data_IF_348549125419
#
_entry.id   IF_348549125419
#
_cell.length_a   1.000
_cell.length_b   1.000
_cell.length_c   1.000
_cell.angle_alpha   90.00
_cell.angle_beta   90.00
_cell.angle_gamma   90.00
#
_symmetry.space_group_name_H-M   'P 1'
#
loop_
_entity.id
_entity.type
_entity.pdbx_description
1 polymer ?
#
# COMPACT_ATOMS: atom_id res chain seq x y z
N UNK A 1 -62.89 27.13 10.13
CA UNK A 1 -63.41 26.26 11.35
C UNK A 1 -62.95 25.41 12.24
N UNK A 2 -62.82 26.08 13.68
CA UNK A 2 -62.59 25.62 14.77
C UNK A 2 -61.05 25.25 15.13
N UNK A 3 -60.36 26.29 15.98
CA UNK A 3 -59.70 25.92 16.90
C UNK A 3 -59.83 25.25 18.17
N UNK A 4 -58.85 24.01 18.10
CA UNK A 4 -58.42 23.73 20.12
C UNK A 4 -57.16 23.90 20.08
N UNK A 5 -56.47 24.65 20.66
CA UNK A 5 -55.29 24.46 21.67
C UNK A 5 -56.01 23.91 23.10
N UNK A 6 -54.28 23.05 23.61
CA UNK A 6 -54.49 22.62 24.75
C UNK A 6 -53.19 23.19 25.48
N UNK A 7 -53.54 24.14 26.20
CA UNK A 7 -52.04 24.56 27.46
C UNK A 7 -52.35 23.51 28.58
N UNK A 8 -51.10 23.18 28.71
CA UNK A 8 -51.36 22.25 30.09
C UNK A 8 -49.49 22.88 31.27
N UNK A 9 -49.70 23.56 31.72
CA UNK A 9 -49.07 24.31 32.47
C UNK A 9 -47.84 23.63 33.43
N UNK A 10 -46.97 24.24 33.36
CA UNK A 10 -45.71 23.66 34.69
C UNK A 10 -46.35 23.38 36.18
N UNK A 11 -45.06 22.79 36.69
CA UNK A 11 -44.87 22.26 37.44
C UNK A 11 -43.31 22.18 38.02
N UNK A 12 -42.72 23.12 38.67
CA UNK A 12 -41.29 23.43 39.68
C UNK A 12 -41.72 22.46 40.53
N UNK A 13 -40.43 22.00 41.07
CA UNK A 13 -40.37 21.22 42.76
C UNK A 13 -39.14 20.93 42.58
N UNK A 14 -38.40 21.93 43.16
CA UNK A 14 -36.83 22.44 43.38
C UNK A 14 -37.49 21.28 45.06
N UNK A 15 -36.33 20.88 45.52
CA UNK A 15 -36.06 20.07 46.28
C UNK A 15 -34.22 20.47 46.79
N UNK A 16 -34.30 21.16 47.49
CA UNK A 16 -32.87 21.17 48.17
C UNK A 16 -32.94 20.12 49.10
N UNK A 17 -31.98 19.38 49.28
CA UNK A 17 -31.14 18.12 50.49
C UNK A 17 -30.06 18.59 50.54
N UNK A 18 -29.26 19.71 51.52
CA UNK A 18 -28.22 19.78 52.08
C UNK A 18 -28.01 19.02 52.90
N UNK A 19 -26.91 18.12 52.84
CA UNK A 19 -26.21 17.59 54.50
C UNK A 19 -24.67 17.47 54.07
N UNK A 20 -23.76 17.62 54.74
CA UNK A 20 -22.78 17.94 55.35
C UNK A 20 -21.98 16.55 55.38
N UNK A 21 -20.82 16.87 55.19
CA UNK A 21 -19.41 16.58 56.10
C UNK A 21 -19.12 15.39 55.76
N UNK A 22 -17.49 15.23 55.88
CA UNK A 22 -17.14 14.07 55.60
C UNK A 22 -15.98 14.30 54.76
N UNK A 23 -14.59 15.18 54.81
CA UNK A 23 -13.89 14.82 54.27
C UNK A 23 -12.76 13.26 54.07
N UNK A 24 -12.52 13.04 52.73
CA UNK A 24 -11.59 12.27 52.28
C UNK A 24 -10.74 12.74 51.42
N UNK A 25 -9.94 12.69 51.24
CA UNK A 25 -8.94 13.00 50.53
C UNK A 25 -8.39 12.02 49.82
N UNK A 26 -9.15 11.80 49.30
CA UNK A 26 -8.64 10.79 47.99
C UNK A 26 -8.36 11.37 46.54
N UNK A 27 -7.07 11.72 46.08
CA UNK A 27 -6.90 12.12 44.93
C UNK A 27 -6.83 10.60 44.11
N UNK A 28 -8.61 10.20 43.56
CA UNK A 28 -8.92 9.83 42.43
C UNK A 28 -9.04 10.41 41.11
N UNK A 29 -7.21 10.44 40.62
CA UNK A 29 -6.50 11.38 39.69
C UNK A 29 -7.42 10.24 38.52
N UNK A 30 -8.52 10.24 37.92
CA UNK A 30 -9.32 9.78 37.13
C UNK A 30 -8.57 9.94 35.93
N UNK A 31 -7.79 8.77 35.76
CA UNK A 31 -6.99 9.05 34.34
C UNK A 31 -7.97 9.48 32.90
N UNK A 32 -8.13 10.90 32.55
CA UNK A 32 -9.04 10.71 31.72
C UNK A 32 -8.94 9.42 30.49
N UNK A 33 -9.71 8.89 30.24
CA UNK A 33 -9.05 8.10 29.00
C UNK A 33 -8.67 8.79 27.78
N UNK A 34 -7.51 8.73 27.29
CA UNK A 34 -7.16 9.09 25.92
C UNK A 34 -8.08 9.83 25.02
N UNK A 35 -8.25 11.10 24.41
CA UNK A 35 -8.45 11.01 23.59
C UNK A 35 -8.66 10.29 21.77
N UNK A 36 -9.60 10.18 21.63
CA UNK A 36 -9.05 9.02 20.11
C UNK A 36 -8.80 9.76 19.07
N UNK A 37 -7.82 9.15 18.74
CA UNK A 37 -7.07 9.53 17.39
C UNK A 37 -7.25 8.56 16.19
N UNK A 38 -7.87 9.11 15.18
CA UNK A 38 -8.12 8.43 14.06
C UNK A 38 -6.90 8.41 13.10
N UNK A 39 -6.31 7.31 12.63
CA UNK A 39 -5.08 7.52 11.80
C UNK A 39 -5.39 6.67 10.39
N UNK A 40 -5.38 6.68 9.53
CA UNK A 40 -5.52 6.28 7.91
C UNK A 40 -4.01 5.95 7.39
N UNK A 41 -3.87 4.58 7.03
CA UNK A 41 -2.41 4.21 7.02
C UNK A 41 -2.83 3.54 5.12
N UNK A 42 -2.42 4.04 4.26
CA UNK A 42 -2.32 3.70 2.72
C UNK A 42 -1.48 3.15 2.64
N UNK A 43 -2.29 1.86 1.74
CA UNK A 43 -1.56 0.45 1.56
C UNK A 43 -1.44 0.24 0.11
N UNK A 44 -2.33 -1.05 -0.76
CA UNK A 44 -2.63 -0.87 -1.85
C UNK A 44 -3.45 -1.94 -2.33
N UNK A 45 -3.83 -2.45 -3.58
CA UNK A 45 -4.66 -3.27 -3.61
C UNK A 45 -4.51 -4.71 -3.00
N UNK A 46 -5.94 -5.18 -2.81
CA UNK A 46 -5.74 -6.44 -1.81
C UNK A 46 -5.34 -7.50 -3.18
N UNK A 47 -4.78 -8.62 -2.41
CA UNK A 47 -4.21 -9.80 -3.13
C UNK A 47 -2.64 -8.92 -3.20
N UNK A 48 -2.35 -7.65 -2.72
CA UNK A 48 -0.48 -7.84 -3.07
C UNK A 48 -0.26 -7.28 -1.35
N UNK A 49 1.66 -7.27 -1.65
CA UNK A 49 2.28 -7.57 -0.42
C UNK A 49 1.75 -6.40 0.66
N UNK A 50 1.86 -5.39 0.18
CA UNK A 50 1.40 -3.83 0.97
C UNK A 50 0.15 -3.76 1.82
N UNK A 51 -0.79 -4.63 0.90
CA UNK A 51 -2.41 -4.83 1.46
C UNK A 51 -2.61 -5.58 2.85
N UNK A 52 -1.61 -6.64 3.06
CA UNK A 52 -0.85 -7.66 4.00
C UNK A 52 -0.64 -7.22 4.95
N UNK A 53 0.90 -6.40 4.79
CA UNK A 53 1.43 -5.38 5.85
C UNK A 53 0.73 -4.57 6.26
N UNK A 54 0.30 -3.76 5.35
CA UNK A 54 -0.75 -2.46 6.02
C UNK A 54 -1.68 -2.89 7.08
N UNK A 55 -2.67 -3.89 6.80
CA UNK A 55 -3.92 -4.39 7.55
C UNK A 55 -3.10 -4.79 8.77
N UNK A 56 -1.99 -5.68 9.06
CA UNK A 56 -0.92 -6.40 9.76
C UNK A 56 -1.13 -4.91 10.72
N UNK A 57 -0.21 -3.71 10.32
CA UNK A 57 0.57 -2.84 11.18
C UNK A 57 -0.75 -2.02 11.34
N UNK A 58 -1.64 -1.83 10.71
CA UNK A 58 -2.69 -1.16 11.56
C UNK A 58 -3.73 -1.52 12.85
N UNK A 59 -3.90 -3.20 12.48
CA UNK A 59 -4.31 -4.17 13.66
C UNK A 59 -3.02 -3.85 14.95
N UNK A 60 -1.84 -4.53 14.54
CA UNK A 60 -0.78 -3.60 16.01
C UNK A 60 -0.96 -2.65 16.39
N UNK A 61 -0.72 -1.17 15.30
CA UNK A 61 -1.11 -0.20 16.02
C UNK A 61 -2.15 0.24 16.89
N UNK A 62 -3.54 -0.66 16.72
CA UNK A 62 -4.72 -0.41 17.39
C UNK A 62 -4.59 -1.43 18.54
N UNK A 63 -3.86 -2.65 18.18
CA UNK A 63 -3.84 -3.30 19.80
C UNK A 63 -2.91 -2.40 20.81
N UNK A 64 -1.58 -1.74 20.25
CA UNK A 64 -0.67 -1.48 21.23
C UNK A 64 -0.69 0.23 21.29
N UNK A 65 -1.19 0.65 20.82
CA UNK A 65 -1.78 2.39 20.82
C UNK A 65 -2.76 3.06 21.19
N UNK A 66 -3.44 1.65 22.44
CA UNK A 66 -4.37 2.52 23.28
C UNK A 66 -4.20 3.07 24.12
N UNK A 67 -2.87 3.29 24.75
CA UNK A 67 -2.23 4.26 25.73
C UNK A 67 -2.47 5.86 24.81
N UNK A 68 -2.65 5.86 23.83
CA UNK A 68 -2.25 6.84 22.67
C UNK A 68 -3.78 7.34 22.23
N UNK A 69 -4.57 6.62 22.51
CA UNK A 69 -6.09 6.48 21.65
C UNK A 69 -6.18 6.18 20.65
N UNK A 70 -5.27 5.70 19.68
CA UNK A 70 -5.19 5.44 18.36
C UNK A 70 -6.28 4.07 17.88
N UNK A 71 -6.59 4.83 16.49
CA UNK A 71 -7.81 4.06 15.91
C UNK A 71 -7.30 3.58 14.30
N UNK A 72 -6.63 3.03 13.62
CA UNK A 72 -5.83 3.27 12.71
C UNK A 72 -7.12 2.35 11.80
N UNK A 73 -7.19 2.95 10.44
CA UNK A 73 -7.62 2.07 9.70
C UNK A 73 -6.45 2.00 7.87
N UNK A 74 -6.42 0.64 7.79
CA UNK A 74 -5.50 0.41 6.67
C UNK A 74 -6.41 1.01 5.92
N UNK A 75 -5.93 1.27 4.41
CA UNK A 75 -6.68 2.01 3.30
C UNK A 75 -6.05 0.98 2.13
N UNK A 76 -7.18 0.82 1.12
CA UNK A 76 -6.75 0.21 0.09
C UNK A 76 -6.71 1.16 -1.30
N UNK A 77 -5.87 1.12 -1.68
CA UNK A 77 -4.76 2.22 -2.68
C UNK A 77 -4.51 1.68 -3.77
N UNK A 78 -4.45 2.36 -5.01
CA UNK A 78 -3.20 2.03 -6.56
C UNK A 78 -2.34 1.63 -5.91
N UNK A 79 -1.62 1.97 -4.73
CA UNK A 79 0.08 1.70 -4.48
C UNK A 79 0.56 3.17 -4.65
N UNK A 80 2.01 2.84 -3.82
CA UNK A 80 2.91 3.73 -3.72
C UNK A 80 2.66 5.40 -4.17
N UNK A 81 2.35 5.43 -5.65
CA UNK A 81 2.54 6.86 -6.16
C UNK A 81 1.19 7.77 -5.81
N UNK A 82 -0.41 7.02 -5.95
CA UNK A 82 -0.91 7.22 -4.98
C UNK A 82 -1.41 7.67 -3.59
N UNK A 83 -0.43 6.74 -2.57
CA UNK A 83 -0.16 7.01 -1.41
C UNK A 83 0.91 8.17 -0.84
N UNK A 84 1.88 8.40 -2.04
CA UNK A 84 2.55 9.74 -1.87
C UNK A 84 2.07 11.11 -1.82
N UNK A 85 0.85 10.89 -3.34
CA UNK A 85 0.08 12.08 -3.32
C UNK A 85 -1.14 12.66 -2.12
N UNK A 86 -1.43 11.24 -1.77
CA UNK A 86 -2.49 11.33 -0.48
C UNK A 86 -1.96 11.65 1.06
N UNK A 87 -0.74 11.56 0.97
CA UNK A 87 0.45 12.05 1.74
C UNK A 87 0.70 13.55 2.30
N UNK A 88 0.73 14.51 0.82
CA UNK A 88 1.09 15.16 0.57
C UNK A 88 -0.09 16.34 0.74
N UNK A 89 -0.95 15.79 0.33
CA UNK A 89 -2.70 15.89 0.34
C UNK A 89 -2.90 16.35 1.90
N UNK A 90 -2.55 15.45 2.61
CA UNK A 90 -3.30 15.24 4.56
C UNK A 90 -4.26 14.62 4.28
N UNK A 91 -4.37 13.64 2.99
CA UNK A 91 -5.59 12.96 3.24
C UNK A 91 -5.73 10.88 3.93
N UNK A 92 -3.69 10.96 3.95
CA UNK A 92 -3.38 9.81 5.04
C UNK A 92 -2.25 10.36 5.39
N UNK A 93 -2.16 9.55 6.95
CA UNK A 93 -1.22 10.21 8.08
C UNK A 93 -0.06 9.33 7.85
N UNK A 94 -0.16 8.20 7.21
CA UNK A 94 0.91 7.31 6.96
C UNK A 94 0.56 6.19 5.58
N UNK A 95 1.51 5.73 5.12
CA UNK A 95 1.47 5.20 4.05
C UNK A 95 2.75 4.23 3.37
N UNK A 96 2.44 2.87 3.08
CA UNK A 96 3.56 1.90 2.51
C UNK A 96 3.73 2.44 0.89
N UNK A 97 5.31 2.44 1.03
CA UNK A 97 5.86 2.96 -0.66
C UNK A 97 6.89 2.23 -0.69
N UNK A 98 7.15 2.06 -1.78
CA UNK A 98 8.38 1.59 -2.23
C UNK A 98 9.95 2.37 -2.37
N UNK A 99 10.49 1.73 -2.03
CA UNK A 99 11.66 2.68 -2.06
C UNK A 99 12.66 3.71 -3.48
N UNK A 100 12.29 2.43 -4.61
CA UNK A 100 12.54 3.53 -6.04
C UNK A 100 11.47 4.63 -5.99
N UNK A 101 10.66 4.22 -6.09
CA UNK A 101 9.14 5.64 -5.97
C UNK A 101 9.24 6.52 -5.36
N UNK A 102 9.52 6.32 -3.89
CA UNK A 102 9.76 7.37 -3.30
C UNK A 102 11.01 8.03 -3.24
N UNK A 103 12.13 7.72 -3.92
CA UNK A 103 13.51 7.82 -3.92
C UNK A 103 13.28 9.04 -5.42
N UNK A 104 12.41 9.09 -6.39
CA UNK A 104 12.00 9.52 -7.50
C UNK A 104 11.07 10.75 -7.12
N UNK A 105 10.00 10.97 -6.14
CA UNK A 105 9.15 10.93 -6.01
C UNK A 105 9.74 12.88 -4.89
N UNK A 106 10.56 12.28 -4.12
CA UNK A 106 11.48 12.75 -3.20
C UNK A 106 12.49 14.09 -3.77
N UNK A 107 12.67 13.90 -5.03
CA UNK A 107 13.65 14.42 -5.90
C UNK A 107 12.45 15.36 -7.24
N UNK A 108 11.67 14.74 -7.16
CA UNK A 108 10.45 15.41 -8.61
C UNK A 108 11.06 15.25 -9.79
N UNK A 109 11.53 13.82 -10.11
CA UNK A 109 12.29 13.50 -11.37
C UNK A 109 11.43 12.36 -11.79
N UNK A 110 11.59 12.07 -13.34
CA UNK A 110 10.72 11.06 -13.56
C UNK A 110 9.42 10.76 -13.87
N UNK A 111 8.58 12.34 -14.09
CA UNK A 111 7.58 12.57 -14.56
C UNK A 111 6.23 13.08 -13.12
N UNK A 112 7.26 13.22 -11.75
CA UNK A 112 6.73 13.56 -11.05
C UNK A 112 6.64 14.93 -11.12
N UNK A 113 5.49 15.62 -10.64
CA UNK A 113 4.96 17.23 -10.53
C UNK A 113 5.78 18.11 -9.79
N UNK A 114 6.07 17.59 -9.23
CA UNK A 114 7.03 18.52 -7.72
C UNK A 114 8.03 17.26 -7.05
N UNK A 115 9.30 17.99 -5.84
CA UNK A 115 9.62 17.52 -5.17
C UNK A 115 8.62 17.22 -3.55
N UNK A 116 8.59 15.61 -2.99
CA UNK A 116 7.63 15.53 -2.54
C UNK A 116 8.18 15.40 -1.02
N UNK A 117 7.89 15.94 0.47
CA UNK A 117 8.16 16.38 1.52
C UNK A 117 7.93 15.09 2.38
N UNK A 118 8.54 13.92 2.53
CA UNK A 118 8.59 12.55 2.88
C UNK A 118 9.43 12.23 4.06
N UNK A 119 8.76 11.93 5.30
CA UNK A 119 9.76 10.97 6.34
C UNK A 119 9.67 9.81 6.32
N UNK A 120 10.53 9.04 6.69
CA UNK A 120 10.41 7.42 6.46
C UNK A 120 10.35 7.25 8.21
N UNK A 121 9.18 6.80 8.66
CA UNK A 121 9.13 5.69 9.87
C UNK A 121 9.92 4.84 10.18
N UNK A 122 10.01 3.84 8.93
CA UNK A 122 10.33 2.39 9.42
C UNK A 122 10.88 1.89 8.11
N UNK A 123 11.98 1.06 7.63
CA UNK A 123 11.88 0.19 7.06
C UNK A 123 11.21 -1.43 7.25
N UNK A 124 10.48 -1.90 6.60
CA UNK A 124 9.17 -3.18 6.71
C UNK A 124 10.32 -4.25 6.07
N UNK A 125 10.55 -4.17 4.94
CA UNK A 125 11.23 -5.29 4.43
C UNK A 125 11.80 -5.24 2.90
N UNK A 126 12.61 -6.07 2.30
CA UNK A 126 13.16 -6.06 0.68
C UNK A 126 11.71 -6.00 0.12
N UNK A 127 11.86 -5.50 -0.91
CA UNK A 127 10.48 -5.48 -1.85
C UNK A 127 11.54 -6.50 -2.91
N UNK A 128 11.41 -7.85 -3.54
CA UNK A 128 11.76 -8.07 -4.21
C UNK A 128 11.31 -8.19 -5.77
N UNK A 129 11.96 -8.16 -7.16
CA UNK A 129 11.53 -7.93 -7.97
C UNK A 129 11.52 -9.10 -9.15
N UNK A 130 10.51 -9.88 -9.63
CA UNK A 130 10.21 -10.66 -10.00
C UNK A 130 9.25 -10.96 -10.99
N UNK A 131 9.92 -11.31 -12.02
CA UNK A 131 9.46 -11.81 -13.67
C UNK A 131 8.97 -13.05 -13.76
N UNK A 132 7.92 -13.82 -13.66
CA UNK A 132 7.25 -15.57 -14.25
C UNK A 132 6.39 -15.12 -15.79
N UNK A 133 6.79 -16.49 -16.04
CA UNK A 133 6.07 -17.00 -17.26
C UNK A 133 5.43 -18.65 -16.89
N UNK A 134 4.49 -19.06 -17.61
CA UNK A 134 3.96 -20.29 -17.49
C UNK A 134 5.04 -21.14 -17.95
N UNK A 135 5.55 -21.95 -17.89
CA UNK A 135 6.36 -22.77 -17.95
C UNK A 135 6.33 -23.56 -19.43
N UNK A 136 5.45 -23.74 -19.80
CA UNK A 136 5.30 -24.07 -21.49
C UNK A 136 4.82 -23.25 -22.00
N UNK A 137 5.72 -21.95 -22.06
CA UNK A 137 5.12 -20.63 -22.97
C UNK A 137 6.73 -20.09 -23.82
N UNK A 138 7.52 -21.20 -23.56
CA UNK A 138 9.27 -20.62 -23.55
C UNK A 138 9.91 -19.32 -23.76
N UNK A 139 8.64 -18.28 -22.51
CA UNK A 139 10.00 -17.18 -22.32
C UNK A 139 10.33 -17.82 -21.15
N UNK A 140 11.51 -18.01 -21.35
CA UNK A 140 13.03 -18.67 -20.05
C UNK A 140 14.07 -17.15 -19.79
N UNK A 141 13.99 -16.04 -21.00
CA UNK A 141 14.97 -14.94 -20.78
C UNK A 141 14.07 -13.86 -20.50
N UNK A 142 14.34 -12.59 -20.27
CA UNK A 142 14.23 -11.43 -20.24
C UNK A 142 14.06 -11.08 -21.68
N UNK A 143 15.20 -11.24 -22.59
CA UNK A 143 15.39 -11.08 -24.33
C UNK A 143 13.63 -11.18 -24.62
N UNK A 144 12.88 -12.66 -24.42
CA UNK A 144 11.67 -12.95 -24.91
C UNK A 144 10.93 -12.76 -24.59
N UNK A 145 11.08 -11.73 -23.72
CA UNK A 145 9.52 -10.93 -23.14
C UNK A 145 9.53 -9.54 -24.71
N UNK A 146 10.19 -9.81 -25.72
CA UNK A 146 9.91 -8.90 -26.76
C UNK A 146 9.14 -9.01 -27.67
N UNK A 147 8.05 -8.32 -28.01
CA UNK A 147 6.89 -8.60 -29.06
C UNK A 147 5.74 -9.22 -28.06
N UNK A 148 5.92 -9.57 -26.71
CA UNK A 148 5.27 -10.13 -25.91
C UNK A 148 4.20 -9.24 -25.21
N UNK A 149 2.83 -9.92 -24.63
CA UNK A 149 2.08 -9.06 -23.86
C UNK A 149 2.41 -9.51 -22.75
N UNK A 150 2.95 -8.89 -21.82
CA UNK A 150 3.61 -8.53 -20.58
C UNK A 150 3.00 -7.62 -18.80
N UNK A 151 2.36 -8.20 -18.21
CA UNK A 151 1.63 -7.64 -17.14
C UNK A 151 2.68 -6.88 -16.41
N UNK A 152 2.52 -5.78 -16.16
CA UNK A 152 3.57 -4.49 -15.21
C UNK A 152 2.89 -3.71 -14.61
N UNK A 153 2.00 -4.57 -13.99
CA UNK A 153 1.14 -3.56 -12.93
C UNK A 153 -0.13 -2.82 -13.16
N UNK A 154 -0.40 -2.34 -12.10
CA UNK A 154 -1.70 -1.62 -11.70
C UNK A 154 -1.03 0.22 -12.43
N UNK A 155 -1.52 0.41 -13.43
CA UNK A 155 -1.67 1.91 -14.09
C UNK A 155 -1.59 3.20 -12.73
N UNK A 156 -0.80 3.84 -13.20
CA UNK A 156 -0.61 4.66 -11.93
C UNK A 156 -0.30 4.63 -10.46
N UNK A 157 0.47 3.32 -10.22
CA UNK A 157 0.99 2.69 -9.04
C UNK A 157 1.90 3.12 -8.49
N UNK A 158 2.79 4.03 -9.88
CA UNK A 158 4.07 3.58 -9.69
C UNK A 158 5.16 2.61 -10.12
N UNK A 159 4.67 1.28 -10.62
CA UNK A 159 5.67 0.08 -11.00
C UNK A 159 6.60 0.77 -12.19
N UNK A 160 5.75 1.33 -13.04
CA UNK A 160 6.86 1.28 -13.94
C UNK A 160 8.15 2.35 -13.60
N UNK A 161 8.78 2.91 -12.41
CA UNK A 161 9.89 3.81 -12.08
C UNK A 161 10.70 2.53 -11.48
N UNK A 162 10.35 1.56 -11.72
CA UNK A 162 11.42 0.45 -11.18
C UNK A 162 11.20 -0.72 -12.50
N UNK A 163 10.19 -1.07 -13.35
CA UNK A 163 9.86 -1.56 -14.10
C UNK A 163 10.80 -1.21 -15.63
N UNK A 164 10.55 0.22 -15.70
CA UNK A 164 11.80 0.48 -16.95
C UNK A 164 12.99 0.25 -16.71
N UNK A 165 13.82 0.59 -15.81
CA UNK A 165 15.22 0.35 -15.31
C UNK A 165 15.78 -1.07 -15.66
N UNK A 166 14.16 -2.03 -15.07
CA UNK A 166 14.91 -3.51 -15.29
C UNK A 166 14.73 -3.67 -16.48
N UNK A 167 13.98 -3.26 -17.42
CA UNK A 167 13.96 -3.94 -18.70
C UNK A 167 15.12 -3.21 -19.63
N UNK A 168 15.39 -1.77 -19.47
CA UNK A 168 16.23 -0.99 -19.60
C UNK A 168 17.93 -1.44 -19.64
N UNK A 169 17.92 -1.82 -18.36
CA UNK A 169 19.50 -3.03 -18.62
C UNK A 169 19.61 -3.79 -19.11
N UNK A 170 18.48 -4.46 -19.70
CA UNK A 170 18.36 -5.28 -20.84
C UNK A 170 18.30 -5.27 -22.05
N UNK A 171 18.30 -3.97 -22.27
CA UNK A 171 18.07 -3.11 -23.62
C UNK A 171 16.67 -3.69 -24.15
N UNK A 172 15.74 -3.37 -23.19
CA UNK A 172 13.94 -3.61 -23.62
C UNK A 172 13.43 -2.50 -23.29
N UNK A 173 12.60 -2.33 -24.31
CA UNK A 173 11.65 -0.78 -23.47
C UNK A 173 10.42 -0.78 -23.56
N UNK A 174 9.77 -0.76 -23.22
CA UNK A 174 7.67 -0.46 -23.16
C UNK A 174 7.55 -0.87 -24.44
N UNK A 175 7.78 0.44 -25.55
CA UNK A 175 7.50 0.16 -26.92
C UNK A 175 8.18 -1.26 -27.85
N UNK A 176 8.81 -1.93 -26.87
CA UNK A 176 9.40 -3.93 -27.42
C UNK A 176 8.56 -4.84 -26.67
N UNK A 177 7.32 -4.19 -26.07
CA UNK A 177 6.16 -5.35 -25.73
C UNK A 177 4.77 -4.32 -25.54
N UNK A 178 3.65 -5.55 -25.48
CA UNK A 178 2.53 -4.80 -24.99
C UNK A 178 2.28 -4.72 -23.41
N UNK A 179 2.72 -3.83 -22.86
CA UNK A 179 2.23 -3.64 -21.79
C UNK A 179 0.70 -3.62 -20.91
N UNK A 180 0.71 -5.14 -20.13
CA UNK A 180 -0.98 -5.26 -19.84
C UNK A 180 -0.83 -4.27 -18.43
N UNK A 181 -1.88 -3.64 -18.19
CA UNK A 181 -2.22 -3.17 -16.61
C UNK A 181 -3.09 -4.47 -15.75
N UNK A 182 -2.71 -4.84 -14.67
CA UNK A 182 -3.27 -5.68 -13.60
C UNK A 182 -2.97 -5.32 -11.92
N UNK A 183 -3.39 -5.51 -11.06
CA UNK A 183 -3.55 -6.38 -9.91
C UNK A 183 -2.18 -7.26 -9.90
N UNK A 184 -1.47 -7.27 -8.96
CA UNK A 184 -0.55 -8.85 -9.24
C UNK A 184 -1.62 -10.25 -9.24
N UNK A 185 -2.96 -10.12 -8.58
CA UNK A 185 -3.76 -11.15 -8.69
C UNK A 185 -4.40 -11.25 -10.22
N UNK A 186 -4.61 -10.13 -10.20
CA UNK A 186 -5.52 -10.03 -11.64
C UNK A 186 -3.91 -10.69 -13.05
N UNK A 187 -2.82 -10.07 -12.68
CA UNK A 187 -1.71 -10.53 -13.36
C UNK A 187 -1.42 -11.90 -13.69
N UNK A 188 -1.63 -13.18 -12.60
CA UNK A 188 -2.03 -14.20 -11.98
C UNK A 188 -3.17 -14.41 -13.33
N UNK A 189 -4.40 -14.16 -13.31
CA UNK A 189 -5.47 -14.25 -14.41
C UNK A 189 -4.84 -14.74 -15.61
N UNK A 190 -4.10 -13.22 -15.72
CA UNK A 190 -3.74 -13.12 -17.30
C UNK A 190 -2.54 -14.09 -17.56
N UNK A 191 -2.18 -14.60 -17.24
CA UNK A 191 -0.85 -15.66 -16.83
C UNK A 191 -2.35 -16.93 -17.37
N UNK A 192 -2.84 -17.02 -16.58
CA UNK A 192 -3.55 -18.59 -16.56
C UNK A 192 -4.65 -18.48 -17.76
N UNK A 193 -5.04 -17.38 -18.18
CA UNK A 193 -5.59 -17.90 -19.13
C UNK A 193 -5.00 -17.27 -20.66
N UNK A 194 -4.11 -17.54 -20.42
CA UNK A 194 -2.81 -16.97 -21.83
C UNK A 194 -3.11 -15.57 -22.74
N UNK A 195 -3.19 -14.39 -21.64
CA UNK A 195 -3.63 -13.45 -22.36
C UNK A 195 -2.24 -12.55 -21.81
N UNK A 196 -1.43 -12.59 -20.92
CA UNK A 196 0.04 -12.38 -20.76
C UNK A 196 0.81 -13.38 -21.07
N UNK A 197 1.84 -13.59 -21.71
CA UNK A 197 3.14 -14.65 -21.80
C UNK A 197 3.75 -14.26 -20.55
N UNK A 198 4.13 -13.30 -19.77
CA UNK A 198 4.95 -13.07 -18.21
C UNK A 198 4.15 -11.94 -17.76
N UNK A 199 4.59 -12.18 -16.24
CA UNK A 199 4.51 -10.93 -15.42
C UNK A 199 5.23 -10.22 -14.43
N UNK A 200 4.73 -9.51 -14.29
CA UNK A 200 6.08 -8.83 -13.15
C UNK A 200 4.76 -8.81 -11.82
N UNK A 201 6.25 -9.62 -11.11
CA UNK A 201 5.24 -9.64 -9.62
C UNK A 201 6.74 -9.09 -8.53
N UNK A 202 5.86 -8.17 -7.72
CA UNK A 202 7.14 -7.22 -6.81
C UNK A 202 6.69 -7.30 -5.36
N UNK A 203 7.21 -7.15 -4.51
CA UNK A 203 6.72 -7.13 -2.90
C UNK A 203 8.02 -8.41 -1.99
N UNK A 204 7.77 -8.65 -0.83
CA UNK A 204 8.29 -9.07 0.11
C UNK A 204 7.98 -10.71 -0.48
N UNK A 205 8.40 -11.76 -0.05
CA UNK A 205 8.31 -13.08 -0.03
C UNK A 205 8.14 -13.68 1.86
N UNK A 206 6.86 -14.68 1.55
CA UNK A 206 6.50 -15.49 0.56
C UNK A 206 5.65 -14.05 -0.43
N UNK A 207 5.28 -14.18 -1.50
CA UNK A 207 4.64 -13.03 -1.99
C UNK A 207 2.78 -13.86 -2.64
N UNK A 208 2.20 -13.22 -1.90
CA UNK A 208 0.86 -14.39 -2.60
C UNK A 208 0.10 -14.04 -4.08
N UNK A 209 0.46 -13.72 -4.46
CA UNK A 209 0.31 -14.21 -6.04
C UNK A 209 1.41 -14.88 -7.05
N UNK A 210 2.57 -15.13 -6.32
CA UNK A 210 3.11 -16.30 -6.78
C UNK A 210 2.55 -17.77 -5.91
N UNK A 211 2.38 -18.00 -5.33
CA UNK A 211 1.49 -18.60 -4.40
C UNK A 211 0.67 -19.15 -5.32
N UNK A 212 -0.37 -17.76 -5.54
CA UNK A 212 -1.48 -18.18 -6.33
C UNK A 212 -1.27 -19.38 -8.17
N UNK A 213 0.22 -18.12 -8.43
CA UNK A 213 0.13 -18.60 -9.55
C UNK A 213 0.41 -20.41 -9.65
N UNK A 214 1.59 -20.32 -9.06
CA UNK A 214 1.90 -21.79 -8.58
C UNK A 214 1.10 -23.00 -8.17
N UNK A 215 -0.28 -22.38 -7.75
CA UNK A 215 -1.51 -22.95 -7.39
C UNK A 215 -2.04 -23.53 -8.64
N UNK A 216 -2.16 -22.87 -9.55
CA UNK A 216 -3.19 -22.61 -10.54
C UNK A 216 -2.45 -23.31 -12.06
N UNK A 217 -1.09 -22.90 -12.10
CA UNK A 217 -0.14 -23.53 -12.87
C UNK A 217 1.52 -24.18 -13.18
N UNK A 218 2.40 -24.59 -13.52
CA UNK A 218 3.82 -24.62 -13.79
C UNK A 218 4.20 -23.34 -14.01
N UNK A 219 5.17 -22.81 -13.29
CA UNK A 219 5.57 -21.53 -13.92
C UNK A 219 7.29 -21.22 -13.70
N UNK A 220 7.78 -20.83 -14.56
CA UNK A 220 9.21 -20.37 -14.66
C UNK A 220 9.48 -19.10 -13.57
N UNK A 221 10.62 -18.67 -13.44
CA UNK A 221 11.06 -17.49 -12.79
C UNK A 221 12.05 -16.98 -13.98
N UNK A 222 12.06 -15.51 -14.54
CA UNK A 222 12.57 -15.56 -15.43
C UNK A 222 14.06 -14.73 -14.96
N UNK A 223 15.48 -14.89 -15.15
CA UNK A 223 16.18 -14.52 -14.46
C UNK A 223 16.55 -13.15 -14.98
N UNK A 224 17.55 -12.28 -14.08
CA UNK A 224 18.38 -11.18 -14.50
C UNK A 224 19.50 -11.62 -14.91
N UNK A 225 20.06 -10.75 -16.01
CA UNK A 225 21.19 -11.22 -16.32
C UNK A 225 21.89 -10.48 -15.22
N UNK A 226 23.32 -10.89 -15.04
CA UNK A 226 24.01 -10.48 -14.03
C UNK A 226 24.48 -9.12 -14.34
N UNK A 227 25.08 -9.01 -15.60
CA UNK A 227 25.55 -7.62 -15.86
C UNK A 227 24.91 -6.78 -16.07
N UNK A 228 23.22 -6.69 -16.24
CA UNK A 228 21.92 -5.79 -15.72
C UNK A 228 21.93 -5.89 -14.51
N UNK A 229 22.03 -6.78 -13.76
CA UNK A 229 21.92 -6.62 -12.20
C UNK A 229 23.02 -5.61 -11.49
N UNK A 230 24.16 -5.63 -12.21
CA UNK A 230 25.53 -5.12 -11.91
C UNK A 230 25.30 -3.59 -11.97
N UNK A 231 24.77 -3.23 -13.47
CA UNK A 231 24.28 -1.90 -13.53
C UNK A 231 23.35 -1.16 -13.01
N UNK A 232 22.69 -1.99 -12.93
CA UNK A 232 21.43 -1.27 -11.80
C UNK A 232 21.17 -1.39 -10.24
N UNK A 233 22.73 -1.96 -9.79
CA UNK A 233 23.08 -1.62 -8.32
C UNK A 233 24.01 -0.27 -8.60
N UNK A 234 25.20 0.11 -9.70
CA UNK A 234 25.95 1.32 -9.64
C UNK A 234 24.91 2.05 -9.71
N UNK A 235 23.75 2.27 -10.58
CA UNK A 235 23.30 3.33 -10.96
C UNK A 235 22.21 3.96 -10.32
N UNK A 236 21.52 3.46 -9.49
CA UNK A 236 20.44 3.24 -8.56
C UNK A 236 20.77 2.93 -7.28
N UNK A 237 20.60 3.29 -5.95
CA UNK A 237 20.69 2.95 -4.79
C UNK A 237 19.38 2.30 -4.06
N UNK A 238 18.54 2.02 -4.70
CA UNK A 238 17.30 1.14 -4.20
C UNK A 238 17.66 -0.37 -4.89
N UNK A 239 18.51 -0.84 -5.73
CA UNK A 239 18.61 -1.72 -6.14
C UNK A 239 19.37 -1.89 -5.25
N UNK A 240 19.23 -3.58 -5.61
CA UNK A 240 20.64 -4.26 -3.96
C UNK A 240 20.53 -5.89 -4.97
#
# INVERSE_FOLDING_TARGET
>A
MRRVGFLVALMVSALFVACGGGGGDGDDASESAPSRVFLSLGTAPPGGTFFVFGSALAETMNEFGGGFGWNTTAEATSGSQENIRRLDSGELDFALSNAAITYFAVRGTEGWEKAYQMRTVMTLAPNVALWISPADSGVETMADLRGQRVGVGVAGAGFEYFIRPLLGAHGITYDDITPLNATQSGAVDLLADGSAAAVFVGGAIPNPAITQASASQEINFIPFDETAKQQLIDEYLFFR
#
